data_IF_643052409718
#
_entry.id   IF_643052409718
#
_cell.length_a   1.000
_cell.length_b   1.000
_cell.length_c   1.000
_cell.angle_alpha   90.00
_cell.angle_beta   90.00
_cell.angle_gamma   90.00
#
_symmetry.space_group_name_H-M   'P 1'
#
loop_
_entity.id
_entity.type
_entity.pdbx_description
1 polymer ?
#
# COMPACT_ATOMS: atom_id res chain seq x y z
N UNK A 1 -10.50 3.96 -9.70
CA UNK A 1 -9.96 4.78 -8.57
C UNK A 1 -8.91 5.95 -9.70
N UNK A 2 -8.54 7.19 -9.74
CA UNK A 2 -8.00 7.64 -9.94
C UNK A 2 -6.38 8.34 -9.23
N UNK A 3 -5.55 7.90 -9.88
CA UNK A 3 -4.44 8.63 -8.47
C UNK A 3 -3.96 10.06 -9.02
N UNK A 4 -4.11 10.96 -8.26
CA UNK A 4 -3.20 12.03 -8.46
C UNK A 4 -2.14 12.51 -8.80
N UNK A 5 -1.26 12.02 -10.09
CA UNK A 5 -0.23 11.99 -10.39
C UNK A 5 0.14 13.97 -10.45
N UNK A 6 1.49 14.07 -10.30
CA UNK A 6 2.06 14.99 -11.01
C UNK A 6 2.51 15.43 -12.01
N UNK A 7 2.25 16.61 -12.66
CA UNK A 7 2.39 16.66 -14.44
C UNK A 7 3.44 15.99 -14.83
N UNK A 8 4.77 15.91 -14.37
CA UNK A 8 5.98 15.94 -14.47
C UNK A 8 6.30 14.95 -14.18
N UNK A 9 5.95 13.88 -12.98
CA UNK A 9 6.77 13.17 -12.38
C UNK A 9 7.08 11.95 -13.39
N UNK A 10 8.75 11.72 -13.10
CA UNK A 10 9.67 10.36 -13.61
C UNK A 10 8.71 9.80 -13.73
N UNK A 11 9.47 8.51 -14.77
CA UNK A 11 8.14 7.22 -14.76
C UNK A 11 8.35 6.68 -13.82
N UNK A 12 7.58 5.74 -13.09
CA UNK A 12 7.37 4.77 -12.23
C UNK A 12 8.10 3.65 -13.10
N UNK A 13 9.07 2.67 -11.92
CA UNK A 13 9.07 1.26 -11.83
C UNK A 13 8.21 0.01 -11.95
N UNK A 14 7.74 -0.41 -12.87
CA UNK A 14 7.23 -1.52 -12.79
C UNK A 14 7.10 -1.71 -11.00
N UNK A 15 7.90 -2.14 -10.19
CA UNK A 15 8.29 -3.08 -8.67
C UNK A 15 7.84 -4.41 -8.56
N UNK A 16 7.75 -5.11 -10.26
CA UNK A 16 7.45 -6.27 -9.93
C UNK A 16 7.74 -7.44 -9.15
N UNK A 17 9.13 -7.16 -9.25
CA UNK A 17 10.13 -8.65 -8.70
C UNK A 17 10.02 -8.32 -7.69
N UNK A 18 9.90 -7.08 -6.85
CA UNK A 18 10.12 -6.51 -5.67
C UNK A 18 8.44 -7.16 -4.65
N UNK A 19 7.63 -6.80 -5.84
CA UNK A 19 6.15 -6.99 -5.39
C UNK A 19 5.88 -8.83 -4.82
N UNK A 20 6.45 -9.55 -6.00
CA UNK A 20 6.77 -10.75 -6.14
C UNK A 20 7.59 -11.11 -5.01
N UNK A 21 8.70 -11.29 -4.93
CA UNK A 21 9.52 -11.50 -3.60
C UNK A 21 8.71 -11.18 -2.15
N UNK A 22 8.16 -10.13 -2.00
CA UNK A 22 7.15 -10.10 -0.72
C UNK A 22 6.05 -10.92 -0.73
N UNK A 23 5.60 -10.89 -2.01
CA UNK A 23 4.43 -12.49 -1.65
C UNK A 23 5.00 -13.45 -1.92
N UNK A 24 5.90 -13.97 -2.18
CA UNK A 24 6.48 -14.98 -1.90
C UNK A 24 6.84 -15.10 -0.72
N UNK A 25 7.62 -14.31 -0.07
CA UNK A 25 7.89 -14.01 1.64
C UNK A 25 6.59 -14.62 2.44
N UNK A 26 5.61 -14.06 2.26
CA UNK A 26 4.15 -13.90 2.85
C UNK A 26 3.16 -15.45 2.53
N UNK A 27 3.62 -15.75 1.63
CA UNK A 27 3.21 -17.58 1.15
C UNK A 27 3.90 -18.35 1.84
N UNK A 28 5.49 -18.37 2.31
CA UNK A 28 6.18 -19.01 2.78
C UNK A 28 6.48 -19.29 4.13
N UNK A 29 5.57 -17.81 5.19
CA UNK A 29 6.04 -17.93 6.38
C UNK A 29 4.87 -18.70 6.97
N UNK A 30 3.95 -19.76 7.01
CA UNK A 30 2.78 -20.27 7.49
C UNK A 30 3.91 -21.19 8.49
N UNK A 31 5.28 -21.44 8.87
CA UNK A 31 5.72 -22.27 9.67
C UNK A 31 5.14 -22.01 11.29
N UNK A 32 5.10 -20.58 11.19
CA UNK A 32 4.73 -20.25 12.46
C UNK A 32 3.34 -19.95 12.70
N UNK A 33 2.04 -19.64 11.83
CA UNK A 33 0.80 -19.06 12.01
C UNK A 33 0.13 -19.98 10.86
N UNK A 34 -0.60 -20.86 11.56
CA UNK A 34 -1.45 -21.52 10.22
C UNK A 34 -2.66 -21.05 9.74
N UNK A 35 -3.22 -19.94 10.56
CA UNK A 35 -4.33 -19.12 9.98
C UNK A 35 -4.13 -17.87 8.96
N UNK A 36 -2.65 -17.53 8.86
CA UNK A 36 -2.31 -16.17 8.13
C UNK A 36 -2.77 -16.48 6.97
N UNK A 37 -2.59 -17.03 6.24
CA UNK A 37 -3.06 -17.12 4.83
C UNK A 37 -4.49 -17.22 4.27
N UNK A 38 -5.02 -17.95 5.58
CA UNK A 38 -6.89 -17.67 5.56
C UNK A 38 -7.26 -16.37 5.83
N UNK A 39 -6.90 -15.71 6.65
CA UNK A 39 -6.84 -14.18 7.01
C UNK A 39 -6.40 -13.52 5.95
N UNK A 40 -5.49 -13.65 5.42
CA UNK A 40 -5.25 -13.12 4.29
C UNK A 40 -5.52 -12.83 3.41
N UNK A 41 -6.25 -14.12 2.88
CA UNK A 41 -7.22 -14.13 1.30
C UNK A 41 -8.14 -13.58 1.83
N UNK A 42 -9.08 -13.94 2.70
CA UNK A 42 -10.27 -13.36 3.24
C UNK A 42 -10.29 -11.84 3.42
N UNK A 43 -9.62 -11.44 3.32
CA UNK A 43 -9.35 -9.48 3.87
C UNK A 43 -9.06 -9.14 2.11
N UNK A 44 -8.66 -9.94 1.14
CA UNK A 44 -8.86 -9.77 -0.39
C UNK A 44 -10.16 -9.70 -0.61
N UNK A 45 -10.84 -11.28 -0.50
CA UNK A 45 -11.77 -11.17 -0.68
C UNK A 45 -12.67 -10.49 -0.51
N UNK A 46 -12.92 -9.94 0.61
CA UNK A 46 -13.73 -8.71 1.17
C UNK A 46 -13.71 -7.60 0.64
N UNK A 47 -12.30 -7.41 -0.02
CA UNK A 47 -11.88 -5.95 -0.76
C UNK A 47 -12.72 -6.23 -2.01
N UNK A 48 -12.41 -7.33 -2.60
CA UNK A 48 -13.02 -7.44 -4.35
C UNK A 48 -14.59 -7.07 -3.85
N UNK A 49 -15.18 -8.02 -2.89
CA UNK A 49 -16.59 -7.94 -2.49
C UNK A 49 -17.09 -6.56 -2.55
N UNK A 50 -16.45 -5.87 -1.23
CA UNK A 50 -16.65 -4.18 -1.23
C UNK A 50 -16.87 -3.53 -2.70
N UNK A 51 -15.93 -3.64 -3.64
CA UNK A 51 -15.65 -3.26 -4.53
C UNK A 51 -14.14 -2.14 -4.35
N UNK A 52 -13.74 -2.51 -3.51
CA UNK A 52 -12.13 -1.41 -3.42
C UNK A 52 -11.26 -1.88 -4.16
N UNK A 53 -11.23 -3.18 -4.81
CA UNK A 53 -10.22 -3.61 -5.72
C UNK A 53 -10.59 -4.14 -6.67
N UNK A 54 -9.91 -4.30 -7.77
CA UNK A 54 -10.88 -4.73 -9.02
C UNK A 54 -9.53 -5.96 -9.28
N UNK A 55 -9.86 -7.64 -10.07
CA UNK A 55 -9.37 -7.87 -11.27
C UNK A 55 -8.08 -7.40 -12.02
N UNK A 56 -7.06 -7.35 -12.54
CA UNK A 56 -6.55 -7.05 -13.28
C UNK A 56 -6.31 -7.87 -14.47
N UNK A 57 -6.71 -7.79 -15.80
CA UNK A 57 -6.56 -8.58 -16.33
C UNK A 57 -5.07 -9.10 -17.25
N UNK A 58 -4.29 -10.30 -16.86
CA UNK A 58 -3.25 -10.90 -17.37
C UNK A 58 -2.64 -10.80 -18.60
N UNK A 59 -3.30 -10.02 -19.61
CA UNK A 59 -2.94 -10.37 -20.87
C UNK A 59 -3.09 -8.69 -21.16
N UNK A 60 -3.01 -7.83 -19.56
CA UNK A 60 -2.66 -6.11 -19.96
C UNK A 60 -0.85 -6.01 -20.47
N UNK A 61 -0.81 -5.27 -21.22
CA UNK A 61 0.17 -4.89 -22.18
C UNK A 61 1.39 -4.40 -20.45
N UNK A 62 2.58 -5.12 -20.29
CA UNK A 62 3.55 -4.87 -19.42
C UNK A 62 4.37 -3.62 -19.36
N UNK A 63 4.07 -2.94 -20.45
CA UNK A 63 4.71 -1.89 -20.70
C UNK A 63 3.94 -1.06 -20.97
N UNK A 64 2.45 -0.55 -20.24
CA UNK A 64 1.55 0.34 -19.55
C UNK A 64 2.71 1.02 -18.98
N UNK A 65 2.81 2.93 -19.35
CA UNK A 65 3.60 3.57 -18.37
C UNK A 65 3.21 4.16 -16.87
N UNK A 66 1.58 3.05 -16.61
CA UNK A 66 1.28 3.45 -15.62
C UNK A 66 0.84 2.28 -14.59
N UNK A 67 1.43 1.06 -15.05
CA UNK A 67 1.69 -0.49 -14.25
C UNK A 67 2.99 -0.08 -13.73
N UNK A 68 2.16 -0.60 -11.94
CA UNK A 68 2.92 -0.02 -11.00
C UNK A 68 2.42 -1.00 -10.18
N UNK A 69 3.49 -2.62 -10.02
CA UNK A 69 3.23 -3.08 -8.74
C UNK A 69 3.20 -2.87 -6.94
N UNK A 70 2.48 -2.55 -6.05
CA UNK A 70 3.07 -2.48 -4.56
C UNK A 70 3.57 -3.72 -4.17
N UNK A 71 4.38 -3.77 -3.45
CA UNK A 71 4.25 -4.83 -2.39
C UNK A 71 3.42 -4.71 -1.08
N UNK A 72 3.76 -5.40 -0.53
CA UNK A 72 2.39 -5.56 0.47
C UNK A 72 2.42 -6.81 1.70
N UNK A 73 2.55 -6.28 2.90
CA UNK A 73 3.14 -7.11 3.90
C UNK A 73 1.60 -7.40 5.11
N UNK A 74 1.22 -8.18 5.50
CA UNK A 74 -0.01 -7.88 6.18
C UNK A 74 0.64 -8.21 7.77
N UNK A 75 -0.17 -7.19 8.40
CA UNK A 75 0.22 -7.04 9.81
C UNK A 75 -0.57 -7.25 10.75
N UNK A 76 0.27 -8.09 11.35
CA UNK A 76 -1.81 -8.49 12.71
C UNK A 76 -1.62 -7.44 13.96
N UNK A 77 -2.60 -7.25 14.36
CA UNK A 77 -2.90 -6.53 15.50
C UNK A 77 -4.23 -6.92 16.22
N UNK A 78 -3.97 -8.24 17.13
CA UNK A 78 -4.29 -9.03 17.31
C UNK A 78 -5.73 -8.80 18.95
N UNK A 79 -4.94 -7.57 19.22
CA UNK A 79 -5.24 -6.95 20.24
C UNK A 79 -6.39 -5.86 20.00
N UNK A 80 -6.84 -5.71 18.61
CA UNK A 80 -7.93 -4.98 17.86
C UNK A 80 -9.16 -5.65 18.02
N UNK A 81 -10.44 -5.04 18.38
CA UNK A 81 -12.03 -5.30 18.29
C UNK A 81 -12.35 -5.75 16.82
N UNK A 82 -12.00 -4.83 16.11
CA UNK A 82 -12.51 -4.74 14.73
C UNK A 82 -11.91 -5.86 13.76
N UNK A 83 -10.52 -5.52 13.25
CA UNK A 83 -9.88 -5.87 12.06
C UNK A 83 -8.10 -6.62 12.90
N UNK A 84 -8.46 -8.28 12.68
CA UNK A 84 -7.47 -9.02 13.26
C UNK A 84 -6.15 -8.80 12.77
N UNK A 85 -6.32 -8.51 11.12
CA UNK A 85 -4.69 -8.84 10.59
C UNK A 85 -5.36 -7.25 9.23
N UNK A 86 -4.47 -6.45 8.69
CA UNK A 86 -4.33 -5.43 7.87
C UNK A 86 -3.31 -5.81 6.96
N UNK A 87 -3.78 -5.47 5.30
CA UNK A 87 -2.84 -5.12 4.39
C UNK A 87 -1.96 -3.86 4.34
N UNK A 88 -0.88 -4.14 4.65
CA UNK A 88 -0.08 -3.10 4.23
C UNK A 88 0.30 -2.98 2.89
N UNK A 89 0.09 -1.76 2.30
CA UNK A 89 0.64 -1.30 1.04
C UNK A 89 1.85 -0.42 0.72
N UNK A 90 3.27 -1.19 0.64
CA UNK A 90 4.39 -0.10 0.86
C UNK A 90 4.55 0.61 -0.72
N UNK A 91 4.10 1.58 -0.67
CA UNK A 91 4.31 2.60 -1.55
C UNK A 91 5.35 3.87 -1.67
N UNK A 92 5.81 3.57 -0.50
CA UNK A 92 7.46 4.23 -0.63
C UNK A 92 8.63 2.99 -1.47
N UNK A 93 8.22 1.79 -1.69
CA UNK A 93 9.34 0.73 -2.41
C UNK A 93 9.75 1.36 -3.85
N UNK A 94 10.68 1.35 -4.16
CA UNK A 94 10.96 1.56 -5.49
C UNK A 94 12.24 1.36 -5.74
N UNK A 95 12.72 1.06 -7.04
CA UNK A 95 14.30 0.87 -7.37
C UNK A 95 15.17 1.98 -7.55
N UNK A 96 16.53 1.48 -7.33
CA UNK A 96 17.74 3.00 -6.96
C UNK A 96 17.43 3.79 -8.87
N UNK A 97 17.37 4.85 -8.39
CA UNK A 97 17.20 6.15 -9.86
C UNK A 97 15.32 6.18 -10.18
N UNK A 98 14.61 5.57 -9.65
CA UNK A 98 13.19 5.84 -9.90
C UNK A 98 12.40 6.22 -8.95
N UNK A 99 11.66 6.77 -8.91
CA UNK A 99 10.67 7.50 -7.64
C UNK A 99 9.95 6.51 -7.03
N UNK A 100 9.28 6.62 -5.99
CA UNK A 100 8.53 5.69 -5.07
C UNK A 100 6.84 6.71 -5.62
N UNK A 101 6.31 5.41 -5.66
CA UNK A 101 4.39 6.24 -5.71
C UNK A 101 4.05 6.85 -4.71
N UNK A 102 4.88 7.68 -3.55
CA UNK A 102 4.73 8.75 -2.71
C UNK A 102 5.51 10.05 -3.35
N UNK A 103 6.67 9.88 -4.11
CA UNK A 103 7.28 10.64 -4.94
C UNK A 103 6.34 11.40 -6.30
N UNK A 104 5.50 10.22 -6.97
CA UNK A 104 5.18 10.37 -8.06
C UNK A 104 3.47 11.44 -8.10
N UNK A 105 3.15 11.11 -6.85
CA UNK A 105 2.21 11.66 -6.19
C UNK A 105 1.80 13.11 -5.68
N UNK A 106 0.67 14.03 -5.99
CA UNK A 106 0.70 15.29 -5.20
C UNK A 106 0.26 14.97 -3.61
N UNK A 107 1.40 16.02 -3.02
CA UNK A 107 0.91 15.54 -1.42
C UNK A 107 -0.59 16.45 -1.01
N UNK A 108 -1.20 15.96 -0.24
CA UNK A 108 -2.45 16.60 0.54
C UNK A 108 -1.87 17.72 1.27
N UNK A 109 -2.83 18.68 0.98
CA UNK A 109 -2.52 19.93 2.52
C UNK A 109 -2.18 18.84 3.75
N UNK A 110 -0.90 19.10 4.69
CA UNK A 110 -1.06 18.80 5.78
C UNK A 110 -1.06 19.58 6.43
N UNK A 111 -2.91 18.82 7.56
CA UNK A 111 -3.22 19.30 8.26
C UNK A 111 -2.13 20.10 9.82
N UNK A 112 -0.82 18.80 9.59
CA UNK A 112 -0.39 18.43 10.64
C UNK A 112 0.10 20.09 11.51
N UNK A 113 0.38 21.19 10.56
CA UNK A 113 0.92 22.50 11.07
C UNK A 113 -0.42 23.07 11.90
N UNK A 114 -1.31 22.89 11.33
CA UNK A 114 -2.95 23.25 12.33
C UNK A 114 -2.74 23.12 13.72
N UNK A 115 -2.31 21.51 13.64
CA UNK A 115 -2.54 20.84 14.99
C UNK A 115 -2.01 20.81 15.88
N UNK A 116 -0.50 21.31 15.45
CA UNK A 116 1.07 21.70 16.26
C UNK A 116 0.48 23.24 16.71
N UNK A 117 -0.08 23.73 16.00
CA UNK A 117 -0.21 25.18 16.21
C UNK A 117 -1.14 24.99 16.97
N UNK A 118 -2.23 24.65 17.35
CA UNK A 118 -3.58 24.29 18.20
C UNK A 118 -3.16 24.17 19.59
N UNK A 119 -2.38 22.68 19.40
CA UNK A 119 -1.54 22.26 20.37
C UNK A 119 -0.95 23.24 21.63
N UNK A 120 0.08 23.75 21.56
CA UNK A 120 0.45 25.36 21.43
C UNK A 120 -0.34 26.24 22.00
N UNK A 121 -0.88 26.64 21.39
CA UNK A 121 -2.10 27.42 22.06
C UNK A 121 -2.68 27.16 23.22
N UNK A 122 -3.53 25.69 23.29
CA UNK A 122 -3.49 24.98 24.51
C UNK A 122 -2.61 24.68 25.84
N UNK A 123 -1.61 25.04 25.36
CA UNK A 123 -0.41 24.64 26.14
C UNK A 123 -0.09 25.95 26.96
N UNK A 124 -0.41 26.91 26.94
CA UNK A 124 -0.38 28.42 27.06
C UNK A 124 -1.10 29.34 27.74
N UNK A 125 -2.20 28.46 27.71
CA UNK A 125 -3.94 28.82 28.89
C UNK A 125 -4.04 28.06 30.17
#
# INVERSE_FOLDING_TARGET
MRFAFKQSHPPLSSNRATAQKRLLSVLTAPEGNPTLLKEYNQTFETQLDDGIIEEVPNDLPVHSPLLHDIPHEPVLTPQKEATKMRIVLETYSHYKEYPSLNDALHQRALILPVLIRHARTLRNT
#
